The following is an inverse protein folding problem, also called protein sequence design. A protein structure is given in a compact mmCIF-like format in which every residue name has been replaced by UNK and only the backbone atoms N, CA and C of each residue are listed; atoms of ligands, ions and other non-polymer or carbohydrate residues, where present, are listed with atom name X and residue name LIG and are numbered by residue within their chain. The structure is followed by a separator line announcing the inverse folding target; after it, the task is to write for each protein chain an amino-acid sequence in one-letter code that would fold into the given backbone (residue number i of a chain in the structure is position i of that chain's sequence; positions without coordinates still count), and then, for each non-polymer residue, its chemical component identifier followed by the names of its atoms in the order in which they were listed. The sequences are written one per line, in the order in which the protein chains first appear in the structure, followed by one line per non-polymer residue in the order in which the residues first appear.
data_IF_121728544777
#
_entry.id   IF_121728544777
#
_cell.length_a   1.000
_cell.length_b   1.000
_cell.length_c   1.000
_cell.angle_alpha   90.00
_cell.angle_beta   90.00
_cell.angle_gamma   90.00
#
_symmetry.space_group_name_H-M   'P 1'
#
loop_
_entity.id
_entity.type
_entity.pdbx_description
1 polymer ?
#
# COMPACT_ATOMS: atom_id res chain seq x y z
N UNK A 1 6.21 -4.82 3.92
CA UNK A 1 6.36 -5.92 5.15
C UNK A 1 5.80 -4.88 6.49
N UNK A 2 6.47 -3.85 6.22
CA UNK A 2 5.93 -2.78 7.44
C UNK A 2 4.54 -2.52 7.60
N UNK A 3 3.59 -2.04 6.76
CA UNK A 3 2.56 -2.06 6.47
C UNK A 3 1.44 -3.19 6.80
N UNK A 4 1.81 -4.23 6.88
CA UNK A 4 1.23 -5.87 7.49
C UNK A 4 1.29 -5.44 9.01
N UNK A 5 2.34 -5.11 9.55
CA UNK A 5 2.17 -5.41 10.70
C UNK A 5 2.05 -3.88 11.42
N UNK A 6 1.76 -3.11 10.86
CA UNK A 6 1.27 -1.71 11.19
C UNK A 6 -0.65 -2.00 11.51
N UNK A 7 -0.96 -2.71 10.55
CA UNK A 7 -2.20 -3.39 10.68
C UNK A 7 -2.63 -4.09 11.04
N UNK A 8 -1.92 -5.09 11.39
CA UNK A 8 -2.13 -6.18 12.37
C UNK A 8 -2.25 -5.62 13.85
N UNK A 9 -1.16 -4.69 14.47
CA UNK A 9 -0.97 -3.89 15.95
C UNK A 9 -1.91 -3.78 15.84
N UNK A 10 -3.10 -2.49 15.05
CA UNK A 10 -3.84 -1.62 15.34
C UNK A 10 -5.35 -2.46 15.19
N UNK A 11 -5.23 -3.21 14.65
CA UNK A 11 -6.28 -4.59 14.84
C UNK A 11 -5.99 -5.01 16.07
N UNK A 12 -5.30 -5.23 16.71
CA UNK A 12 -4.76 -6.12 17.89
C UNK A 12 -5.30 -5.07 19.25
N UNK A 13 -4.42 -3.51 18.72
CA UNK A 13 -5.03 -2.29 19.57
C UNK A 13 -6.34 -2.54 19.77
N UNK A 14 -7.66 -2.46 18.61
CA UNK A 14 -9.31 -1.98 18.86
C UNK A 14 -9.23 -3.18 19.28
N UNK A 15 -8.64 -4.64 19.16
CA UNK A 15 -9.36 -5.58 19.76
C UNK A 15 -9.37 -5.52 21.45
N UNK A 16 -7.97 -5.06 21.79
CA UNK A 16 -7.76 -4.40 23.42
C UNK A 16 -8.81 -3.63 24.11
N UNK A 17 -9.53 -2.23 23.21
CA UNK A 17 -10.38 -1.46 23.19
C UNK A 17 -11.73 -2.29 23.58
N UNK A 18 -11.77 -3.74 23.69
CA UNK A 18 -13.01 -4.46 23.83
C UNK A 18 -13.99 -4.46 22.47
N UNK A 19 -13.98 -3.92 21.03
CA UNK A 19 -14.67 -3.94 20.07
C UNK A 19 -14.58 -5.19 19.49
N UNK A 20 -15.91 -5.48 18.92
CA UNK A 20 -16.21 -7.05 18.30
C UNK A 20 -15.16 -7.49 16.69
N UNK A 21 -14.55 -8.27 16.81
CA UNK A 21 -13.64 -8.75 15.83
C UNK A 21 -14.06 -8.09 14.08
N UNK A 22 -15.27 -8.18 13.71
CA UNK A 22 -15.53 -7.57 12.59
C UNK A 22 -15.40 -5.61 12.68
N UNK A 23 -15.69 -5.30 13.75
CA UNK A 23 -15.70 -3.64 14.02
C UNK A 23 -14.04 -3.08 14.15
N UNK A 24 -13.53 -4.14 15.07
CA UNK A 24 -11.83 -3.98 15.32
C UNK A 24 -10.80 -3.96 13.68
N UNK A 25 -11.74 -4.64 12.89
CA UNK A 25 -10.63 -5.03 11.51
C UNK A 25 -11.49 -3.29 10.51
N UNK A 26 -12.12 -3.43 10.79
CA UNK A 26 -12.46 -2.01 9.72
C UNK A 26 -12.05 -0.85 10.72
N UNK A 27 -12.30 -0.73 11.64
CA UNK A 27 -11.12 0.88 12.50
C UNK A 27 -9.79 0.47 12.21
N UNK A 28 -9.61 -0.70 12.55
CA UNK A 28 -7.93 -1.12 12.52
C UNK A 28 -7.35 -1.00 10.48
N UNK A 29 -8.11 -0.96 9.82
CA UNK A 29 -7.76 -0.59 8.37
C UNK A 29 -8.19 1.10 8.37
N UNK A 30 -8.90 1.55 8.83
CA UNK A 30 -9.31 3.27 8.17
C UNK A 30 -8.14 4.08 9.02
N UNK A 31 -7.62 3.64 10.29
CA UNK A 31 -6.58 4.15 11.48
C UNK A 31 -5.30 3.79 10.70
N UNK A 32 -4.93 2.73 10.19
CA UNK A 32 -3.30 2.43 9.96
C UNK A 32 -3.45 2.87 8.70
N UNK A 33 -4.25 3.16 7.39
CA UNK A 33 -4.39 3.42 6.07
C UNK A 33 -3.58 5.01 6.39
N UNK A 34 -3.66 5.83 7.55
CA UNK A 34 -3.11 7.40 7.27
C UNK A 34 -1.51 7.20 7.52
N UNK A 35 -1.69 6.26 8.55
CA UNK A 35 0.55 6.01 9.21
C UNK A 35 0.81 5.28 7.97
N UNK A 36 0.37 4.48 7.60
CA UNK A 36 1.13 3.88 6.13
C UNK A 36 1.03 5.20 5.47
N UNK A 37 0.57 5.92 4.77
CA UNK A 37 0.53 7.05 4.12
C UNK A 37 1.88 7.69 4.56
N UNK A 38 1.80 8.03 5.64
CA UNK A 38 2.52 8.82 6.07
C UNK A 38 4.42 8.22 6.29
N UNK A 39 3.81 7.29 6.44
CA UNK A 39 5.42 6.69 6.77
C UNK A 39 6.05 6.30 5.78
N UNK A 40 5.18 5.77 4.04
CA UNK A 40 5.89 5.75 2.87
C UNK A 40 6.32 7.25 2.47
N UNK A 41 5.32 8.03 2.51
CA UNK A 41 5.82 9.87 2.27
C UNK A 41 7.41 10.18 2.96
N UNK A 42 7.35 9.85 4.23
CA UNK A 42 8.82 10.13 4.87
C UNK A 42 9.67 9.49 4.68
N UNK A 43 9.23 7.97 4.18
CA UNK A 43 10.93 7.11 3.52
C UNK A 43 10.83 7.87 1.90
N UNK A 44 10.29 8.19 1.52
CA UNK A 44 10.40 8.98 -0.08
C UNK A 44 11.30 10.44 0.36
N UNK A 45 10.98 11.17 1.34
CA UNK A 45 11.79 12.13 1.94
C UNK A 45 13.65 11.53 2.03
N UNK A 46 13.43 10.31 2.69
CA UNK A 46 14.78 9.93 3.74
C UNK A 46 15.52 9.65 2.88
N UNK A 47 15.04 8.93 1.15
CA UNK A 47 15.63 8.95 -0.02
C UNK A 47 15.98 9.93 -1.14
N UNK A 48 15.27 11.19 -0.93
CA UNK A 48 15.76 12.52 -1.23
C UNK A 48 16.55 13.00 -0.47
N UNK A 49 17.18 12.93 0.91
CA UNK A 49 18.00 13.49 1.78
C UNK A 49 19.29 12.86 1.53
N UNK A 50 19.10 11.01 1.43
CA UNK A 50 20.38 10.25 1.44
C UNK A 50 20.98 10.71 0.35
N UNK A 51 19.90 10.32 -1.17
CA UNK A 51 21.00 11.07 -2.18
C UNK A 51 21.74 12.68 -2.39
N UNK A 52 21.36 13.22 -1.27
CA UNK A 52 21.83 14.34 -1.68
C UNK A 52 23.00 14.88 -0.98
N UNK A 53 22.97 14.43 0.43
CA UNK A 53 23.61 14.14 1.54
C UNK A 53 24.86 12.95 1.59
N UNK A 54 24.58 11.82 1.21
CA UNK A 54 25.18 10.62 0.98
C UNK A 54 26.31 10.58 -0.09
N UNK A 55 27.23 9.69 0.85
CA UNK A 55 28.73 9.37 -0.07
C UNK A 55 28.79 8.30 0.12
N UNK A 56 29.30 7.48 -1.64
CA UNK A 56 29.64 6.26 -1.62
C UNK A 56 28.95 5.63 -1.61
N UNK A 57 28.58 4.27 -0.89
CA UNK A 57 27.81 3.31 -0.55
C UNK A 57 26.50 3.94 0.05
N UNK A 58 26.31 5.09 0.36
CA UNK A 58 24.94 5.20 0.94
C UNK A 58 24.14 5.79 -0.62
N UNK A 59 24.81 6.67 -1.26
CA UNK A 59 24.41 7.10 -2.52
C UNK A 59 23.96 6.47 -3.71
N UNK A 60 24.52 4.66 -3.68
CA UNK A 60 24.02 3.57 -4.36
C UNK A 60 22.62 3.30 -3.43
N UNK A 61 22.76 2.96 -2.70
CA UNK A 61 21.35 2.69 -1.79
C UNK A 61 20.46 3.60 -1.42
N UNK A 62 20.60 4.74 -1.34
CA UNK A 62 20.03 5.84 -2.16
C UNK A 62 18.89 6.20 -3.37
N UNK A 63 19.71 5.38 -4.26
CA UNK A 63 19.05 5.31 -5.75
C UNK A 63 18.22 3.53 -5.77
N UNK A 64 18.91 3.10 -5.26
CA UNK A 64 17.99 1.31 -4.99
C UNK A 64 16.80 1.71 -4.30
N UNK A 65 16.58 2.63 -3.20
CA UNK A 65 15.38 2.77 -2.69
C UNK A 65 14.63 3.50 -3.58
N UNK A 66 14.77 4.60 -3.53
CA UNK A 66 14.21 5.41 -4.82
C UNK A 66 13.56 4.97 -6.13
N UNK A 67 14.35 3.48 -6.81
CA UNK A 67 13.69 3.02 -7.66
C UNK A 67 12.97 1.60 -7.24
N UNK A 68 13.11 1.51 -6.13
CA UNK A 68 12.13 0.35 -5.50
C UNK A 68 11.11 0.76 -4.96
N UNK A 69 10.85 2.62 -5.19
CA UNK A 69 9.75 3.09 -4.50
C UNK A 69 8.84 3.47 -5.64
N UNK A 70 9.51 4.12 -6.79
CA UNK A 70 9.10 4.28 -8.36
C UNK A 70 8.64 3.36 -8.34
N UNK A 71 9.45 1.97 -8.97
CA UNK A 71 8.42 0.74 -9.05
C UNK A 71 7.46 0.83 -8.53
N UNK A 72 7.44 0.35 -7.05
CA UNK A 72 6.28 -0.24 -6.54
C UNK A 72 4.68 0.59 -7.03
N UNK A 73 5.29 2.65 -6.66
CA UNK A 73 4.36 3.42 -7.58
C UNK A 73 3.65 2.93 -8.00
N UNK A 74 4.34 2.53 -9.68
CA UNK A 74 4.32 2.46 -11.16
C UNK A 74 3.44 1.16 -10.93
N UNK A 75 3.84 0.20 -10.70
CA UNK A 75 3.02 -1.26 -10.69
C UNK A 75 2.02 -1.09 -9.56
N UNK A 76 1.36 -0.39 -8.76
CA UNK A 76 0.15 -0.18 -7.79
C UNK A 76 -0.45 0.66 -8.99
N UNK A 77 -0.35 1.08 -10.01
CA UNK A 77 -0.90 2.22 -10.19
C UNK A 77 -0.91 1.52 -11.70
N UNK A 78 -0.06 1.18 -12.60
CA UNK A 78 -0.92 0.50 -13.57
C UNK A 78 -0.63 -0.68 -13.81
N UNK A 79 0.00 -1.53 -13.20
CA UNK A 79 0.02 -2.97 -13.25
C UNK A 79 -1.52 -3.25 -12.80
N UNK A 80 -1.65 -3.04 -11.20
CA UNK A 80 -3.01 -3.17 -10.30
C UNK A 80 -3.89 -2.61 -11.19
N UNK A 81 -4.40 -1.51 -12.13
CA UNK A 81 -5.33 -1.13 -12.14
C UNK A 81 -5.71 -1.99 -13.73
N UNK A 82 -4.66 -2.40 -14.80
CA UNK A 82 -4.96 -2.93 -15.63
C UNK A 82 -5.39 -4.45 -15.01
N UNK A 83 -4.99 -5.08 -14.59
CA UNK A 83 -4.68 -6.47 -13.87
C UNK A 83 -6.60 -6.47 -13.43
N UNK A 84 -7.08 -5.32 -12.33
CA UNK A 84 -8.43 -5.52 -11.84
C UNK A 84 -9.10 -5.44 -13.15
N UNK A 85 -9.04 -4.51 -14.35
CA UNK A 85 -9.70 -3.91 -15.38
C UNK A 85 -10.15 -5.32 -16.11
N UNK A 86 -8.76 -6.01 -16.31
CA UNK A 86 -8.84 -7.11 -17.03
C UNK A 86 -9.54 -8.20 -16.53
N UNK A 87 -9.53 -8.35 -15.35
CA UNK A 87 -10.46 -9.29 -14.39
C UNK A 87 -11.95 -8.93 -14.11
N UNK A 88 -11.93 -8.05 -14.05
CA UNK A 88 -13.42 -7.32 -14.09
C UNK A 88 -14.46 -7.48 -15.49
N UNK A 89 -13.53 -7.24 -16.61
CA UNK A 89 -14.16 -7.38 -17.48
C UNK A 89 -14.51 -9.40 -17.90
N UNK A 90 -13.21 -9.86 -17.72
CA UNK A 90 -13.35 -11.29 -17.58
C UNK A 90 -14.68 -11.66 -16.47
N UNK A 91 -15.08 -11.22 -15.04
CA UNK A 91 -15.80 -11.64 -13.99
C UNK A 91 -17.01 -11.41 -15.02
N UNK A 92 -17.56 -10.23 -15.49
CA UNK A 92 -18.37 -9.52 -16.12
C UNK A 92 -19.04 -10.34 -16.95
N UNK A 93 -18.20 -11.21 -18.17
CA UNK A 93 -18.21 -12.16 -19.12
C UNK A 93 -18.91 -13.40 -18.63
N UNK A 94 -18.26 -13.50 -17.43
CA UNK A 94 -18.71 -14.90 -16.55
C UNK A 94 -19.76 -15.02 -15.80
N UNK A 95 -20.66 -13.43 -15.44
CA UNK A 95 -21.44 -13.77 -14.66
C UNK A 95 -22.47 -13.50 -15.43
N UNK A 96 -23.01 -13.73 -16.86
CA UNK A 96 -23.99 -13.62 -17.87
C UNK A 96 -24.80 -12.17 -17.83
N UNK A 97 -24.04 -11.05 -18.16
CA UNK A 97 -24.92 -9.77 -18.30
C UNK A 97 -25.42 -10.14 -19.82
N UNK A 98 -26.80 -10.76 -20.14
CA UNK A 98 -27.65 -10.62 -20.61
C UNK A 98 -28.31 -9.78 -20.10
N UNK A 99 -28.60 -8.16 -20.32
CA UNK A 99 -29.62 -7.40 -19.81
C UNK A 99 -29.32 -5.85 -20.48
N UNK A 100 -30.13 -6.56 -21.85
CA UNK A 100 -30.60 -5.12 -22.71
C UNK A 100 -30.25 -3.37 -21.62
N UNK A 101 -29.19 -2.69 -22.91
CA UNK A 101 -29.79 -1.65 -23.69
C UNK A 101 -29.16 -0.94 -24.70
#
# INVERSE_FOLDING_TARGET
VDTNVIIFERIKEERRKGRPPYQAIQEGYKQAANTILDANITTMITAIILYGIGYGPVKGFAITLALGLITSVFTGVYVSKYLSQSLYLKLGKKAGVNAHA
#
